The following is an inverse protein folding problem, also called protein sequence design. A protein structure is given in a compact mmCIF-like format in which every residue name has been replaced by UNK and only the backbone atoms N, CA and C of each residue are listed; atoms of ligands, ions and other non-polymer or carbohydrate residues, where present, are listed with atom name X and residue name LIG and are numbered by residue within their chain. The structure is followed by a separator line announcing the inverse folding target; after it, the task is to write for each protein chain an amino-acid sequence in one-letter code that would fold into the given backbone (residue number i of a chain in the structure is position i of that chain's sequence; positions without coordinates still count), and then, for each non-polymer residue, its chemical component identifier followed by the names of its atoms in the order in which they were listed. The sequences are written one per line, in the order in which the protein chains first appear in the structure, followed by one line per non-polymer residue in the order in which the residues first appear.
data_IF_327387142831
#
_entry.id   IF_327387142831
#
_cell.length_a   1.000
_cell.length_b   1.000
_cell.length_c   1.000
_cell.angle_alpha   90.00
_cell.angle_beta   90.00
_cell.angle_gamma   90.00
#
_symmetry.space_group_name_H-M   'P 1'
#
loop_
_entity.id
_entity.type
_entity.pdbx_description
1 polymer ?
#
# COMPACT_ATOMS: atom_id res chain seq x y z
N UNK A 1 -59.88 39.00 -11.52
CA UNK A 1 -58.58 40.46 -10.94
C UNK A 1 -58.19 40.22 -9.31
N UNK A 2 -57.67 39.20 -9.11
CA UNK A 2 -57.04 38.56 -7.54
C UNK A 2 -56.82 37.09 -8.03
N UNK A 3 -55.35 36.85 -8.08
CA UNK A 3 -54.22 37.39 -6.53
C UNK A 3 -53.75 35.81 -6.14
N UNK A 4 -53.48 34.84 -7.09
CA UNK A 4 -52.82 33.59 -6.84
C UNK A 4 -51.56 34.14 -6.71
N UNK A 5 -51.00 34.49 -5.00
CA UNK A 5 -49.76 33.80 -5.06
C UNK A 5 -49.49 33.65 -3.43
N UNK A 6 -49.52 31.79 -3.39
CA UNK A 6 -49.31 31.60 -2.30
C UNK A 6 -48.74 30.23 -2.31
N UNK A 7 -47.82 29.99 -2.96
CA UNK A 7 -47.42 28.48 -3.54
C UNK A 7 -45.89 28.50 -4.14
N UNK A 8 -45.32 29.56 -4.19
CA UNK A 8 -43.88 29.56 -4.83
C UNK A 8 -42.70 29.89 -3.54
N UNK A 9 -42.85 29.62 -2.35
CA UNK A 9 -41.73 29.83 -1.41
C UNK A 9 -41.32 27.85 -0.65
N UNK A 10 -41.69 27.00 -1.39
CA UNK A 10 -40.23 25.98 -0.95
C UNK A 10 -39.95 25.12 -1.76
N UNK A 11 -40.07 25.66 -2.82
CA UNK A 11 -38.74 24.36 -4.27
C UNK A 11 -38.27 25.21 -5.00
N UNK A 12 -37.00 26.03 -4.07
CA UNK A 12 -35.98 26.77 -5.04
C UNK A 12 -34.54 26.47 -4.24
N UNK A 13 -34.74 25.67 -3.61
CA UNK A 13 -33.16 24.60 -3.09
C UNK A 13 -33.06 23.20 -3.69
N UNK A 14 -33.15 22.93 -5.08
CA UNK A 14 -32.93 21.51 -5.31
C UNK A 14 -32.05 21.77 -6.63
N UNK A 15 -31.12 21.68 -7.31
CA UNK A 15 -30.06 21.57 -8.55
C UNK A 15 -29.40 22.98 -8.63
N UNK A 16 -28.59 23.11 -7.53
CA UNK A 16 -27.51 24.01 -8.34
C UNK A 16 -26.31 22.60 -9.14
N UNK A 17 -26.07 23.17 -10.47
CA UNK A 17 -24.94 21.90 -11.00
C UNK A 17 -23.97 22.00 -9.89
N UNK A 18 -23.43 21.02 -9.92
CA UNK A 18 -21.83 20.85 -9.70
C UNK A 18 -21.12 21.51 -10.72
N UNK A 19 -21.04 22.77 -10.06
CA UNK A 19 -19.47 23.25 -11.56
C UNK A 19 -18.45 22.59 -11.03
N UNK A 20 -18.12 21.51 -11.94
CA UNK A 20 -16.60 20.83 -11.99
C UNK A 20 -15.91 22.41 -12.11
N UNK A 21 -14.86 22.71 -10.87
CA UNK A 21 -13.89 23.74 -11.02
C UNK A 21 -12.61 22.71 -11.26
N UNK A 22 -12.25 23.55 -12.48
CA UNK A 22 -10.57 22.96 -13.08
C UNK A 22 -9.58 22.87 -12.07
N UNK A 23 -9.87 22.72 -10.61
CA UNK A 23 -8.65 22.96 -10.22
C UNK A 23 -9.19 22.28 -8.58
N UNK A 24 -9.96 21.84 -8.58
CA UNK A 24 -10.47 20.59 -7.56
C UNK A 24 -9.60 19.68 -6.65
N UNK A 25 -8.89 19.93 -5.63
CA UNK A 25 -7.48 19.19 -5.07
C UNK A 25 -8.14 17.72 -4.41
N UNK A 26 -9.05 17.70 -4.87
CA UNK A 26 -10.06 16.09 -4.33
C UNK A 26 -9.97 15.79 -5.56
N UNK A 27 -9.65 15.43 -6.90
CA UNK A 27 -9.24 14.91 -7.71
C UNK A 27 -9.15 13.19 -7.18
N UNK A 28 -9.78 12.73 -6.69
CA UNK A 28 -8.83 11.41 -5.55
C UNK A 28 -8.39 10.51 -7.29
N UNK A 29 -7.02 10.29 -7.02
CA UNK A 29 -6.89 9.24 -8.05
C UNK A 29 -7.63 8.12 -7.78
N UNK A 30 -8.45 8.03 -8.73
CA UNK A 30 -9.31 6.88 -8.68
C UNK A 30 -8.29 5.56 -8.27
N UNK A 31 -8.83 5.12 -6.59
CA UNK A 31 -8.41 4.24 -6.57
C UNK A 31 -8.45 2.58 -7.74
N UNK A 32 -9.10 2.53 -8.26
CA UNK A 32 -9.20 1.93 -9.56
C UNK A 32 -8.20 2.14 -10.94
N UNK A 33 -7.42 2.86 -10.84
CA UNK A 33 -6.75 2.87 -11.44
C UNK A 33 -4.70 2.69 -10.92
N UNK A 34 -5.08 2.48 -9.53
CA UNK A 34 -4.01 1.49 -9.06
C UNK A 34 -4.17 0.34 -9.25
N UNK A 35 -3.22 -0.17 -10.25
CA UNK A 35 -3.12 -1.74 -10.40
C UNK A 35 -2.76 -2.25 -9.35
N UNK A 36 -3.33 -2.94 -8.66
CA UNK A 36 -3.42 -3.11 -7.11
C UNK A 36 -2.45 -4.80 -7.44
N UNK A 37 -0.97 -4.32 -6.30
CA UNK A 37 0.20 -5.27 -6.51
C UNK A 37 -0.64 -6.63 -5.85
N UNK A 38 -1.76 -6.86 -6.33
CA UNK A 38 -2.01 -8.68 -5.78
C UNK A 38 -1.10 -9.50 -6.01
N UNK A 39 -0.36 -9.51 -7.35
CA UNK A 39 0.61 -10.43 -7.69
C UNK A 39 1.84 -10.85 -7.07
N UNK A 40 2.08 -9.22 -6.20
CA UNK A 40 3.00 -9.19 -4.99
C UNK A 40 2.67 -10.10 -3.81
N UNK A 41 1.62 -10.15 -3.18
CA UNK A 41 0.80 -10.57 -2.40
C UNK A 41 0.59 -11.90 -2.16
N UNK A 42 0.48 -12.61 -3.57
CA UNK A 42 0.29 -13.54 -3.77
C UNK A 42 1.28 -14.38 -3.41
N UNK A 43 2.44 -13.80 -4.20
CA UNK A 43 3.87 -14.30 -4.14
C UNK A 43 4.41 -14.20 -2.14
N UNK A 44 4.43 -13.42 -1.45
CA UNK A 44 4.39 -13.31 -0.32
C UNK A 44 3.40 -14.75 0.33
N UNK A 45 2.34 -15.08 0.07
CA UNK A 45 1.53 -16.42 0.50
C UNK A 45 2.49 -17.56 0.36
N UNK A 46 2.78 -17.20 -0.96
CA UNK A 46 3.05 -18.48 -1.40
C UNK A 46 4.55 -18.99 -0.92
N UNK A 47 5.40 -18.42 -0.73
CA UNK A 47 6.65 -18.38 0.32
C UNK A 47 6.26 -18.47 1.38
N UNK A 48 5.54 -18.01 1.93
CA UNK A 48 5.09 -18.13 3.62
C UNK A 48 4.75 -19.79 3.39
N UNK A 49 4.18 -20.18 2.33
CA UNK A 49 3.65 -21.52 2.17
C UNK A 49 4.59 -22.52 2.06
N UNK A 50 5.28 -22.33 1.07
CA UNK A 50 6.74 -23.14 1.11
C UNK A 50 7.46 -23.18 1.93
N UNK A 51 7.51 -22.26 2.81
CA UNK A 51 8.42 -22.26 4.15
C UNK A 51 7.28 -23.07 5.30
N UNK A 52 6.48 -23.29 4.90
CA UNK A 52 5.50 -24.51 6.21
C UNK A 52 5.60 -25.65 5.53
N UNK A 53 5.92 -26.34 4.43
CA UNK A 53 5.73 -26.89 3.36
C UNK A 53 7.55 -28.01 4.16
N UNK A 54 8.31 -26.99 4.07
CA UNK A 54 9.64 -26.89 4.58
C UNK A 54 9.74 -27.64 5.37
N UNK A 55 9.04 -26.60 6.39
CA UNK A 55 9.22 -27.26 8.17
C UNK A 55 8.12 -28.43 8.32
N UNK A 56 7.23 -29.05 7.40
CA UNK A 56 6.70 -30.17 7.45
C UNK A 56 7.40 -31.62 6.68
N UNK A 57 8.18 -31.18 6.01
CA UNK A 57 9.12 -32.27 4.98
C UNK A 57 10.24 -32.26 6.39
N UNK A 58 10.94 -30.98 7.06
CA UNK A 58 12.02 -31.60 8.31
C UNK A 58 11.35 -32.48 9.19
N UNK A 59 10.33 -32.23 9.90
CA UNK A 59 9.53 -33.10 10.62
C UNK A 59 9.84 -34.44 9.97
N UNK A 60 9.63 -34.97 9.15
CA UNK A 60 9.57 -35.73 8.29
C UNK A 60 10.45 -36.78 8.23
N UNK A 61 11.44 -35.49 7.69
CA UNK A 61 12.93 -35.90 7.61
C UNK A 61 13.81 -36.76 9.11
N UNK A 62 13.34 -36.12 9.94
CA UNK A 62 13.74 -36.20 11.49
C UNK A 62 13.22 -37.56 11.98
N UNK A 63 11.99 -37.97 11.39
CA UNK A 63 11.36 -39.28 11.96
C UNK A 63 11.81 -40.39 11.03
N UNK A 64 11.73 -39.94 9.92
CA UNK A 64 12.04 -41.25 8.72
C UNK A 64 13.76 -41.31 9.27
N UNK A 65 14.69 -40.59 9.57
CA UNK A 65 16.59 -40.48 9.52
C UNK A 65 15.78 -41.19 11.22
N UNK A 66 15.08 -40.76 12.07
CA UNK A 66 15.27 -41.58 13.43
C UNK A 66 14.96 -42.90 13.37
N UNK A 67 13.62 -42.99 12.30
CA UNK A 67 13.45 -44.67 12.38
C UNK A 67 14.28 -45.52 11.58
N UNK A 68 14.83 -44.95 10.35
CA UNK A 68 15.73 -45.83 9.16
C UNK A 68 16.92 -46.53 10.23
N UNK A 69 17.50 -45.26 11.01
CA UNK A 69 19.53 -45.15 11.46
C UNK A 69 19.30 -44.96 12.88
N UNK A 70 18.03 -44.30 13.42
CA UNK A 70 18.28 -44.24 14.87
C UNK A 70 19.50 -43.35 15.66
N UNK A 71 20.36 -44.13 16.38
CA UNK A 71 21.32 -43.28 16.75
C UNK A 71 22.34 -42.74 16.40
N UNK A 72 22.53 -43.32 14.98
CA UNK A 72 24.43 -43.38 14.12
C UNK A 72 23.57 -41.61 12.81
N UNK A 73 21.84 -41.57 12.94
CA UNK A 73 21.90 -40.44 12.25
C UNK A 73 21.81 -39.21 12.61
N UNK A 74 21.89 -39.03 14.19
CA UNK A 74 22.32 -37.80 14.59
C UNK A 74 23.09 -37.08 14.51
N UNK A 75 24.23 -36.72 14.07
CA UNK A 75 25.24 -36.08 13.56
C UNK A 75 25.02 -35.53 12.18
N UNK A 76 24.43 -36.07 10.93
CA UNK A 76 23.93 -36.05 9.67
C UNK A 76 22.55 -35.09 10.10
N UNK A 77 21.30 -35.39 11.28
CA UNK A 77 20.45 -35.18 11.03
C UNK A 77 20.66 -33.77 11.96
N UNK A 78 21.61 -33.07 12.78
CA UNK A 78 21.53 -32.00 13.21
C UNK A 78 22.25 -31.25 12.26
N UNK A 79 22.98 -31.58 10.93
CA UNK A 79 23.76 -30.62 10.04
C UNK A 79 22.34 -30.43 8.98
N UNK A 80 21.45 -31.23 8.63
CA UNK A 80 20.81 -31.20 7.41
C UNK A 80 19.66 -30.72 8.14
N UNK A 81 18.94 -30.09 9.56
CA UNK A 81 18.15 -29.90 10.45
C UNK A 81 18.55 -28.40 10.16
N UNK A 82 19.76 -28.15 10.41
CA UNK A 82 20.38 -26.53 10.78
C UNK A 82 19.98 -25.92 9.74
N UNK A 83 20.61 -26.48 8.14
CA UNK A 83 20.51 -25.75 7.14
C UNK A 83 18.83 -25.98 6.61
N UNK A 84 17.59 -26.92 6.94
CA UNK A 84 16.65 -26.62 6.42
C UNK A 84 16.08 -25.42 7.35
N UNK A 85 16.04 -25.42 8.78
CA UNK A 85 15.63 -24.29 9.59
C UNK A 85 16.57 -22.88 9.18
N UNK A 86 17.06 -22.89 8.97
CA UNK A 86 17.73 -21.78 8.19
C UNK A 86 16.95 -21.45 6.70
N UNK A 87 17.10 -22.07 5.96
CA UNK A 87 16.27 -21.62 5.22
C UNK A 87 14.84 -21.82 5.22
N UNK A 88 14.07 -22.27 5.98
CA UNK A 88 13.12 -21.96 6.31
C UNK A 88 12.57 -20.58 6.50
N UNK A 89 12.91 -20.20 7.93
CA UNK A 89 13.39 -18.85 8.01
C UNK A 89 13.53 -17.57 7.33
N UNK A 90 14.49 -18.11 6.48
CA UNK A 90 15.02 -17.20 5.32
C UNK A 90 14.00 -16.89 4.72
N UNK A 91 13.19 -18.23 3.89
CA UNK A 91 12.33 -17.90 2.87
C UNK A 91 10.68 -17.42 3.66
N UNK A 92 10.64 -17.44 4.80
CA UNK A 92 9.23 -17.06 6.08
C UNK A 92 9.62 -15.58 6.26
N UNK A 93 11.11 -15.06 6.07
CA UNK A 93 11.50 -13.77 6.26
C UNK A 93 11.43 -12.89 5.01
N UNK A 94 11.43 -13.57 3.98
CA UNK A 94 11.51 -13.22 2.48
C UNK A 94 9.89 -12.87 2.30
N UNK A 95 8.96 -13.73 2.19
CA UNK A 95 7.67 -13.86 2.62
C UNK A 95 6.99 -12.34 3.34
N UNK A 96 7.60 -12.33 4.61
CA UNK A 96 7.35 -11.08 5.05
C UNK A 96 7.62 -9.91 4.77
N UNK A 97 8.99 -9.98 4.58
CA UNK A 97 9.60 -8.67 3.78
C UNK A 97 8.92 -8.64 2.78
N UNK A 98 8.19 -8.87 1.47
CA UNK A 98 7.62 -8.70 0.42
C UNK A 98 6.38 -7.93 0.90
N UNK A 99 5.77 -8.58 1.86
CA UNK A 99 4.45 -7.50 2.31
C UNK A 99 5.00 -6.05 3.04
N UNK A 100 5.48 -6.13 3.61
CA UNK A 100 6.41 -4.73 3.93
C UNK A 100 6.74 -3.58 2.74
N UNK A 101 7.05 -4.50 1.88
CA UNK A 101 7.86 -3.61 0.25
C UNK A 101 6.53 -3.12 -0.34
N UNK A 102 5.39 -4.05 -0.19
CA UNK A 102 4.52 -3.44 -0.27
C UNK A 102 3.60 -2.45 -0.03
N UNK A 103 3.88 -2.06 1.49
CA UNK A 103 3.22 -0.67 1.94
C UNK A 103 4.07 -0.11 1.76
N UNK A 104 5.48 0.25 1.77
CA UNK A 104 6.13 0.87 1.48
C UNK A 104 6.32 1.58 0.38
N UNK A 105 5.54 0.69 -0.83
CA UNK A 105 5.41 1.45 -2.18
C UNK A 105 4.47 2.02 -2.45
N UNK A 106 3.28 2.04 -1.43
CA UNK A 106 2.51 2.65 -0.78
C UNK A 106 3.01 4.54 -0.64
N UNK A 107 3.59 4.49 0.86
CA UNK A 107 4.33 5.49 1.27
C UNK A 107 5.18 6.61 0.67
N UNK A 108 5.96 5.88 -0.54
CA UNK A 108 6.54 6.69 -1.17
C UNK A 108 5.87 7.21 -2.50
N UNK A 109 4.65 6.23 -2.70
CA UNK A 109 4.08 6.90 -3.64
C UNK A 109 3.35 8.25 -2.98
N UNK A 110 2.66 8.18 -1.87
CA UNK A 110 1.84 9.10 -0.85
C UNK A 110 3.16 10.60 -0.86
N UNK A 111 4.12 10.39 -0.82
CA UNK A 111 5.35 11.08 -0.37
C UNK A 111 5.67 11.96 -1.99
N UNK A 112 5.71 11.06 -3.00
CA UNK A 112 5.18 12.03 -4.07
C UNK A 112 4.60 12.91 -4.75
N UNK A 113 3.00 12.74 -3.93
CA UNK A 113 2.48 13.58 -4.57
C UNK A 113 2.39 15.26 -3.96
N UNK A 114 2.93 14.53 -2.18
CA UNK A 114 3.07 15.52 -1.67
C UNK A 114 3.84 16.28 -1.56
N UNK A 115 4.98 16.10 -2.22
CA UNK A 115 6.28 16.86 -2.85
C UNK A 115 5.91 17.54 -3.98
N UNK A 116 5.51 16.80 -4.72
CA UNK A 116 4.68 17.28 -5.94
C UNK A 116 3.73 18.56 -5.90
N UNK A 117 2.84 18.57 -5.02
CA UNK A 117 1.72 19.71 -4.06
C UNK A 117 2.96 20.90 -4.12
N UNK A 118 3.66 20.63 -2.93
CA UNK A 118 4.92 21.30 -2.40
C UNK A 118 5.33 22.66 -3.50
N UNK A 119 5.68 22.13 -4.60
CA UNK A 119 6.46 22.45 -5.33
C UNK A 119 5.76 23.42 -6.07
N UNK A 120 4.82 22.88 -6.06
CA UNK A 120 3.86 24.04 -7.04
C UNK A 120 2.95 25.11 -5.95
N UNK A 121 2.93 24.76 -5.07
CA UNK A 121 2.36 26.24 -4.08
C UNK A 121 3.98 27.06 -3.91
N UNK A 122 5.27 26.55 -3.61
CA UNK A 122 6.64 27.26 -4.18
C UNK A 122 6.67 27.64 -5.08
N UNK A 123 6.15 27.17 -6.41
CA UNK A 123 6.27 28.59 -7.35
C UNK A 123 5.06 29.39 -7.70
N UNK A 124 4.16 29.35 -6.75
CA UNK A 124 2.97 30.50 -6.62
C UNK A 124 2.98 31.33 -6.01
N UNK A 125 4.40 31.62 -5.01
CA UNK A 125 4.77 32.31 -3.86
C UNK A 125 4.18 33.98 -4.62
N UNK A 126 3.38 34.80 -3.81
CA UNK A 126 2.90 36.41 -4.97
C UNK A 126 3.97 37.16 -5.07
N UNK A 127 4.60 37.34 -6.16
CA UNK A 127 5.52 38.48 -6.36
C UNK A 127 4.74 40.12 -5.63
N UNK A 128 5.59 40.16 -4.50
CA UNK A 128 4.63 41.52 -3.82
C UNK A 128 5.23 42.64 -4.70
N UNK A 129 3.93 42.91 -5.52
CA UNK A 129 4.41 44.07 -6.42
C UNK A 129 4.21 44.87 -5.04
N UNK A 130 5.82 45.88 -5.03
CA UNK A 130 6.18 47.14 -4.18
C UNK A 130 5.25 48.34 -5.28
N UNK A 131 3.39 48.43 -4.98
CA UNK A 131 3.04 49.77 -5.65
C UNK A 131 3.80 50.67 -4.91
N UNK A 132 4.67 51.26 -5.39
CA UNK A 132 5.53 52.35 -4.94
C UNK A 132 4.94 53.36 -5.15
N UNK A 133 3.76 53.77 -4.06
CA UNK A 133 3.19 54.98 -4.13
C UNK A 133 3.71 56.33 -3.62
N UNK A 134 3.55 56.65 -5.09
CA UNK A 134 4.13 58.10 -5.74
C UNK A 134 4.09 59.19 -4.53
N UNK A 135 4.84 60.37 -4.18
CA UNK A 135 4.55 61.46 -2.74
C UNK A 135 3.55 62.42 -3.78
N UNK A 136 2.96 62.92 -2.59
CA UNK A 136 1.73 63.78 -2.77
C UNK A 136 2.37 64.96 -2.52
#
# INVERSE_FOLDING_TARGET
MTGDFAAAAQDEHRNAPHRDHPGDPTMSVRADDLEPYVGLRYLSKLFKLMAIILLLLLVAEIITGLVAQGSAAIPTLLAETSRLVVLAGLLWGSGDLAILLIDMGHDVRAGRILLGRLQLHQGDAPKKEFVERGPR
#
